data_IF_468827422307
#
_entry.id   IF_468827422307
#
_cell.length_a   1.000
_cell.length_b   1.000
_cell.length_c   1.000
_cell.angle_alpha   90.00
_cell.angle_beta   90.00
_cell.angle_gamma   90.00
#
_symmetry.space_group_name_H-M   'P 1'
#
loop_
_entity.id
_entity.type
_entity.pdbx_description
1 polymer ?
#
# COMPACT_ATOMS: atom_id res chain seq x y z
N UNK A 1 -62.43 35.96 7.59
CA UNK A 1 -62.44 36.05 6.13
C UNK A 1 -62.57 34.78 5.49
N UNK A 2 -63.38 34.59 4.06
CA UNK A 2 -62.99 34.26 3.03
C UNK A 2 -62.39 32.67 3.33
N UNK A 3 -62.36 31.60 3.42
CA UNK A 3 -63.51 30.52 2.39
C UNK A 3 -63.11 30.11 1.08
N UNK A 4 -63.04 28.53 0.63
CA UNK A 4 -63.89 28.07 -0.73
C UNK A 4 -62.67 27.69 -1.18
N UNK A 5 -62.13 26.33 -1.95
CA UNK A 5 -63.13 25.07 -1.74
C UNK A 5 -61.83 23.77 -2.53
N UNK A 6 -61.98 22.99 -1.84
CA UNK A 6 -62.72 21.42 -2.72
C UNK A 6 -62.25 21.15 -4.19
N UNK A 7 -61.70 19.71 -4.47
CA UNK A 7 -62.15 18.63 -5.36
C UNK A 7 -61.65 17.91 -5.21
N UNK A 8 -61.70 16.59 -4.54
CA UNK A 8 -62.19 15.54 -4.38
C UNK A 8 -61.80 14.37 -6.12
N UNK A 9 -60.85 13.33 -5.60
CA UNK A 9 -61.71 12.36 -6.56
C UNK A 9 -60.76 11.34 -6.25
N UNK A 10 -62.20 10.57 -5.14
CA UNK A 10 -61.80 9.24 -4.97
C UNK A 10 -60.96 7.85 -6.32
N UNK A 11 -60.37 7.48 -6.26
CA UNK A 11 -59.63 5.97 -6.64
C UNK A 11 -59.51 5.11 -5.34
N UNK A 12 -60.91 4.36 -5.18
CA UNK A 12 -61.18 2.87 -4.53
C UNK A 12 -60.05 1.97 -5.06
N UNK A 13 -59.21 1.23 -4.48
CA UNK A 13 -58.98 -0.21 -4.66
C UNK A 13 -58.61 -1.03 -3.14
N UNK A 14 -59.64 -1.33 -2.65
CA UNK A 14 -59.94 -2.24 -1.57
C UNK A 14 -59.75 -3.64 -2.34
N UNK A 15 -59.15 -4.56 -2.13
CA UNK A 15 -59.07 -5.72 -1.67
C UNK A 15 -57.72 -6.12 -0.98
N UNK A 16 -58.11 -7.01 0.35
CA UNK A 16 -57.25 -7.87 1.35
C UNK A 16 -57.01 -8.80 0.64
N UNK A 17 -55.94 -9.57 0.47
CA UNK A 17 -55.75 -11.06 0.64
C UNK A 17 -54.22 -11.25 1.45
N UNK A 18 -54.44 -11.93 2.71
CA UNK A 18 -53.27 -12.22 3.26
C UNK A 18 -52.02 -13.35 2.35
N UNK A 19 -50.95 -12.70 2.89
CA UNK A 19 -49.58 -13.56 2.75
C UNK A 19 -48.17 -13.41 2.86
N UNK A 20 -48.85 -13.94 4.34
CA UNK A 20 -46.64 -13.89 4.74
C UNK A 20 -45.73 -14.63 3.96
N UNK A 21 -45.00 -13.60 2.87
CA UNK A 21 -44.10 -14.54 2.20
C UNK A 21 -42.94 -13.70 2.85
N UNK A 22 -42.02 -14.60 4.28
CA UNK A 22 -41.10 -13.78 4.61
C UNK A 22 -39.79 -13.98 3.47
N UNK A 23 -39.71 -13.02 2.99
CA UNK A 23 -38.47 -13.24 2.03
C UNK A 23 -37.26 -12.78 2.07
N UNK A 24 -36.74 -14.23 2.53
CA UNK A 24 -35.60 -13.87 2.78
C UNK A 24 -34.63 -13.00 1.43
N UNK A 25 -34.37 -11.36 2.09
CA UNK A 25 -33.91 -11.25 1.60
C UNK A 25 -31.95 -11.87 1.35
N UNK A 26 -31.61 -12.18 0.51
CA UNK A 26 -30.48 -12.61 0.12
C UNK A 26 -29.87 -11.48 -0.24
N UNK A 27 -29.33 -10.63 -0.08
CA UNK A 27 -28.83 -9.33 -0.69
C UNK A 27 -26.89 -10.50 -0.79
N UNK A 28 -27.51 -10.52 -1.64
CA UNK A 28 -26.22 -11.15 -2.43
C UNK A 28 -25.54 -9.75 -3.04
N UNK A 29 -24.61 -9.88 -2.00
CA UNK A 29 -23.33 -8.64 -2.32
C UNK A 29 -22.51 -8.89 -3.53
N UNK A 30 -23.46 -8.27 -4.51
CA UNK A 30 -22.58 -8.34 -5.90
C UNK A 30 -21.53 -7.39 -5.63
N UNK A 31 -20.02 -8.77 -5.74
CA UNK A 31 -18.49 -7.90 -5.83
C UNK A 31 -18.73 -7.32 -7.66
N UNK A 32 -18.92 -6.33 -7.43
CA UNK A 32 -18.29 -5.28 -8.29
C UNK A 32 -17.51 -6.16 -9.27
N UNK A 33 -17.59 -6.05 -10.34
CA UNK A 33 -16.62 -6.43 -11.33
C UNK A 33 -14.89 -5.80 -11.34
N UNK A 34 -14.10 -6.40 -11.05
CA UNK A 34 -12.62 -5.60 -10.97
C UNK A 34 -12.00 -4.89 -12.19
N UNK A 35 -13.00 -3.87 -12.04
CA UNK A 35 -12.30 -3.04 -13.20
C UNK A 35 -10.85 -2.87 -13.69
N UNK A 36 -10.57 -3.96 -14.96
CA UNK A 36 -8.74 -4.00 -14.77
C UNK A 36 -8.28 -2.56 -15.25
N UNK A 37 -8.85 -1.51 -15.64
CA UNK A 37 -8.40 -0.62 -15.89
C UNK A 37 -8.46 0.54 -15.19
N UNK A 38 -9.01 0.41 -14.05
CA UNK A 38 -8.91 0.65 -12.60
C UNK A 38 -7.53 0.86 -11.88
N UNK A 39 -7.44 -0.46 -11.62
CA UNK A 39 -6.65 -1.55 -11.38
C UNK A 39 -4.81 -0.74 -11.79
N UNK A 40 -4.77 -0.50 -13.23
CA UNK A 40 -4.10 -0.56 -13.82
C UNK A 40 -3.75 1.09 -13.21
N UNK A 41 -4.62 2.31 -13.65
CA UNK A 41 -4.60 3.85 -13.01
C UNK A 41 -4.03 4.00 -11.37
N UNK A 42 -4.98 2.86 -10.58
CA UNK A 42 -4.13 2.61 -9.26
C UNK A 42 -2.90 2.56 -9.31
N UNK A 43 -2.03 1.43 -9.48
CA UNK A 43 -0.86 1.30 -10.02
C UNK A 43 -0.42 2.15 -10.33
N UNK A 44 -0.48 2.70 -11.45
CA UNK A 44 -0.05 4.49 -12.17
C UNK A 44 0.25 5.21 -11.16
N UNK A 45 -0.91 5.66 -10.52
CA UNK A 45 -0.72 6.60 -9.08
C UNK A 45 0.08 6.14 -8.35
N UNK A 46 0.41 5.16 -7.87
CA UNK A 46 0.90 4.61 -6.93
C UNK A 46 2.75 4.55 -7.11
N UNK A 47 2.95 4.52 -8.37
CA UNK A 47 4.02 4.67 -8.84
C UNK A 47 4.61 6.05 -9.21
N UNK A 48 3.92 6.86 -9.63
CA UNK A 48 3.75 8.38 -9.72
C UNK A 48 4.10 9.05 -8.43
N UNK A 49 3.85 8.60 -7.23
CA UNK A 49 3.54 9.32 -5.72
C UNK A 49 5.37 8.41 -5.20
N UNK A 50 5.73 7.26 -5.75
CA UNK A 50 7.22 6.80 -5.28
C UNK A 50 8.41 7.20 -6.23
N UNK A 51 7.99 7.94 -7.41
CA UNK A 51 9.21 8.43 -8.00
C UNK A 51 8.42 9.85 -8.88
N UNK A 52 8.03 10.26 -8.19
CA UNK A 52 7.85 11.78 -8.30
C UNK A 52 8.39 12.41 -9.43
N UNK A 53 7.63 12.99 -10.67
CA UNK A 53 8.43 13.75 -11.73
C UNK A 53 9.06 12.70 -13.11
N UNK A 54 9.35 11.81 -12.56
CA UNK A 54 9.69 10.39 -13.46
C UNK A 54 8.50 9.90 -14.00
N UNK A 55 8.85 9.50 -15.27
CA UNK A 55 7.67 9.07 -16.52
C UNK A 55 7.02 7.71 -15.90
N UNK A 56 6.03 7.31 -15.59
CA UNK A 56 5.32 5.78 -15.47
C UNK A 56 4.08 5.51 -16.42
N UNK A 57 4.83 4.13 -16.99
CA UNK A 57 4.06 3.89 -18.20
C UNK A 57 3.43 2.39 -17.39
N UNK A 58 2.25 2.58 -17.34
CA UNK A 58 1.17 1.03 -17.10
C UNK A 58 0.46 0.36 -18.28
N UNK A 59 0.35 -0.87 -18.37
CA UNK A 59 -0.53 -1.24 -19.32
C UNK A 59 -1.54 -2.44 -18.83
N UNK A 60 -2.15 -3.09 -19.37
CA UNK A 60 -2.49 -4.58 -19.00
C UNK A 60 -1.62 -5.49 -19.96
N UNK A 61 -1.18 -6.69 -19.64
CA UNK A 61 -0.59 -7.41 -20.15
C UNK A 61 -1.41 -8.38 -21.06
N UNK A 62 -1.26 -9.84 -21.64
CA UNK A 62 -1.74 -10.60 -22.43
C UNK A 62 -3.11 -11.56 -21.36
N UNK A 63 -2.58 -11.55 -19.77
CA UNK A 63 -3.65 -12.39 -19.04
C UNK A 63 -4.75 -11.28 -18.58
N UNK A 64 -4.33 -9.68 -18.46
CA UNK A 64 -5.52 -8.98 -18.18
C UNK A 64 -4.31 -8.01 -16.69
N UNK A 65 -3.78 -8.66 -16.35
CA UNK A 65 -2.95 -8.01 -15.05
C UNK A 65 -1.80 -6.41 -15.65
N UNK A 66 -2.03 -6.01 -14.56
CA UNK A 66 -1.15 -4.92 -14.38
C UNK A 66 0.81 -4.77 -14.69
N UNK A 67 1.14 -4.38 -15.98
CA UNK A 67 2.00 -4.18 -16.25
C UNK A 67 3.33 -2.98 -16.39
N UNK A 68 3.88 -2.51 -15.30
CA UNK A 68 4.18 -1.06 -15.50
C UNK A 68 5.92 -0.93 -15.20
N UNK A 69 5.87 0.27 -16.12
CA UNK A 69 7.39 0.79 -15.51
C UNK A 69 7.75 1.95 -15.21
N UNK A 70 9.08 2.16 -15.08
CA UNK A 70 9.44 3.73 -14.36
C UNK A 70 10.63 4.06 -14.57
N UNK A 71 11.12 4.71 -15.49
CA UNK A 71 12.08 5.28 -15.99
C UNK A 71 12.91 3.95 -17.37
N UNK A 72 11.75 3.48 -17.24
CA UNK A 72 12.42 1.69 -18.24
C UNK A 72 12.82 0.54 -17.64
N UNK A 73 12.57 0.86 -15.88
CA UNK A 73 12.35 -0.53 -15.20
C UNK A 73 11.00 -1.25 -14.98
N UNK A 74 11.26 -2.50 -15.14
CA UNK A 74 10.07 -2.90 -15.06
C UNK A 74 9.79 -3.39 -13.71
N UNK A 75 8.38 -3.25 -12.96
CA UNK A 75 8.28 -2.55 -11.90
C UNK A 75 7.26 -3.55 -10.83
N UNK A 76 7.91 -4.33 -10.26
CA UNK A 76 6.74 -5.02 -9.33
C UNK A 76 5.76 -4.70 -7.65
N UNK A 77 5.06 -4.31 -8.07
CA UNK A 77 4.31 -3.79 -6.33
C UNK A 77 3.98 -4.72 -5.62
N UNK A 78 4.18 -4.44 -4.41
CA UNK A 78 4.45 -5.36 -3.03
C UNK A 78 3.34 -4.65 -2.10
N UNK A 79 3.43 -4.57 -0.92
CA UNK A 79 2.41 -3.92 0.15
C UNK A 79 3.07 -4.28 1.41
N UNK A 80 2.55 -3.36 2.31
CA UNK A 80 3.66 -3.22 3.78
C UNK A 80 2.63 -4.19 4.61
N UNK A 81 2.35 -5.16 4.62
CA UNK A 81 0.96 -6.12 5.21
C UNK A 81 2.02 -6.99 5.98
N UNK A 82 1.49 -7.66 7.22
CA UNK A 82 2.35 -8.54 7.91
C UNK A 82 3.24 -10.32 6.93
N UNK A 83 2.29 -11.03 5.83
CA UNK A 83 3.06 -11.33 5.11
C UNK A 83 3.55 -10.81 3.94
N UNK A 84 4.30 -9.46 3.65
CA UNK A 84 5.21 -9.19 2.95
C UNK A 84 6.53 -9.10 3.14
N UNK A 85 6.92 -8.76 2.39
CA UNK A 85 8.46 -8.89 1.94
C UNK A 85 9.01 -7.81 2.47
N UNK A 86 9.74 -7.75 3.74
CA UNK A 86 10.94 -7.29 4.85
C UNK A 86 11.80 -7.55 4.43
N UNK A 87 13.28 -6.52 5.48
CA UNK A 87 13.99 -6.96 5.02
C UNK A 87 14.82 -5.69 6.04
N UNK A 88 16.35 -5.91 6.44
CA UNK A 88 17.14 -4.92 7.15
C UNK A 88 18.37 -4.23 6.20
N UNK A 89 18.66 -3.13 6.63
CA UNK A 89 19.47 -2.32 6.24
C UNK A 89 20.99 -2.96 6.09
N UNK A 90 21.41 -3.84 6.01
CA UNK A 90 22.84 -4.09 6.02
C UNK A 90 24.68 -3.31 5.45
N UNK A 91 24.21 -2.27 4.82
CA UNK A 91 25.44 -1.43 3.93
C UNK A 91 25.40 -0.68 5.79
N UNK A 92 26.94 -0.87 6.02
CA UNK A 92 27.45 -0.95 7.22
C UNK A 92 27.46 0.73 7.78
N UNK A 93 27.52 1.65 6.49
CA UNK A 93 26.87 2.79 6.68
C UNK A 93 25.62 3.39 6.60
N UNK A 94 24.85 2.57 6.75
CA UNK A 94 23.68 3.01 6.35
C UNK A 94 23.32 2.80 4.96
N UNK A 95 22.25 3.59 4.16
CA UNK A 95 21.70 3.96 2.89
C UNK A 95 20.84 5.01 3.21
N UNK A 96 21.23 5.75 1.67
CA UNK A 96 20.55 6.82 1.00
C UNK A 96 19.41 6.34 0.69
N UNK A 97 18.16 6.95 0.53
CA UNK A 97 16.33 6.79 -0.31
C UNK A 97 16.73 8.04 -1.18
N UNK A 98 16.07 7.45 -1.88
CA UNK A 98 16.05 8.52 -3.01
C UNK A 98 14.23 8.50 -3.63
N UNK A 99 14.15 9.65 -4.59
CA UNK A 99 12.77 9.81 -4.89
C UNK A 99 12.36 9.69 -5.80
N UNK A 100 13.73 8.71 -6.96
CA UNK A 100 13.53 8.21 -8.09
C UNK A 100 13.96 6.63 -8.12
N UNK A 101 13.72 5.73 -9.30
CA UNK A 101 14.20 4.62 -9.22
C UNK A 101 15.61 4.62 -9.62
N UNK A 102 15.82 5.60 -10.77
CA UNK A 102 17.28 5.75 -11.05
C UNK A 102 17.69 7.79 -11.07
N UNK A 103 18.94 7.94 -10.74
CA UNK A 103 19.35 9.43 -10.59
C UNK A 103 18.41 10.26 -9.50
N UNK A 104 17.82 9.36 -8.48
CA UNK A 104 16.69 10.30 -7.88
C UNK A 104 17.50 11.45 -6.81
N UNK A 105 16.93 12.18 -6.06
CA UNK A 105 17.35 13.45 -5.17
C UNK A 105 17.47 11.98 -3.68
N UNK A 106 18.05 12.72 -2.79
CA UNK A 106 17.81 12.32 -1.41
C UNK A 106 16.89 12.72 -0.98
N UNK A 107 16.32 11.66 -0.16
CA UNK A 107 14.70 11.80 0.55
C UNK A 107 15.22 11.67 2.40
N UNK A 108 16.16 10.69 2.96
CA UNK A 108 16.30 10.60 3.79
C UNK A 108 17.52 9.29 4.02
N UNK A 109 18.72 9.48 5.31
CA UNK A 109 19.32 8.12 4.80
C UNK A 109 19.12 7.34 6.30
N UNK A 110 18.97 6.07 5.99
CA UNK A 110 18.45 5.05 6.94
C UNK A 110 19.74 4.41 7.56
N UNK A 111 20.20 3.99 8.68
CA UNK A 111 21.33 3.68 9.53
C UNK A 111 21.26 2.11 9.30
N UNK A 112 22.60 1.42 9.43
CA UNK A 112 22.38 -0.17 9.56
C UNK A 112 21.73 -0.93 10.58
N UNK A 113 20.99 -1.81 10.17
CA UNK A 113 19.94 -2.88 10.69
C UNK A 113 18.27 -2.28 10.99
N UNK A 114 18.43 -0.81 10.13
CA UNK A 114 17.48 0.09 9.67
C UNK A 114 15.98 -1.25 9.10
N UNK A 115 15.16 -1.66 9.78
CA UNK A 115 13.90 -2.64 9.67
C UNK A 115 13.33 -1.96 8.34
N UNK A 116 12.26 -2.55 6.95
CA UNK A 116 12.41 -1.53 6.22
C UNK A 116 11.07 -2.75 5.57
N UNK A 117 10.09 -2.00 5.36
CA UNK A 117 8.71 -3.17 4.49
C UNK A 117 9.51 -2.25 2.54
N UNK A 118 9.66 -3.80 2.03
CA UNK A 118 9.85 -3.41 0.20
C UNK A 118 8.37 -3.60 -0.08
N UNK A 119 7.99 -2.00 -0.45
CA UNK A 119 6.91 -2.19 -1.20
C UNK A 119 6.93 -2.16 -2.91
N UNK A 120 8.08 -1.82 -3.26
CA UNK A 120 8.17 -2.73 -4.72
C UNK A 120 10.00 -2.95 -5.31
N UNK A 121 9.77 -4.14 -5.89
CA UNK A 121 11.23 -4.19 -6.97
C UNK A 121 10.99 -3.79 -8.37
N UNK A 122 12.07 -2.94 -8.64
CA UNK A 122 12.16 -2.43 -10.05
C UNK A 122 13.54 -3.66 -10.75
N UNK A 123 13.51 -3.67 -11.59
CA UNK A 123 14.61 -4.25 -12.68
C UNK A 123 14.72 -4.07 -13.88
N UNK A 124 15.93 -3.64 -13.95
CA UNK A 124 16.43 -3.31 -15.89
C UNK A 124 17.71 -3.63 -15.95
N UNK A 125 17.75 -4.39 -16.66
CA UNK A 125 18.84 -5.75 -17.22
C UNK A 125 19.86 -6.02 -16.02
N UNK A 126 21.04 -5.66 -15.42
CA UNK A 126 21.30 -6.27 -13.94
C UNK A 126 21.41 -5.66 -13.03
N UNK A 127 20.43 -4.11 -13.12
CA UNK A 127 20.13 -3.61 -11.95
C UNK A 127 18.87 -3.75 -11.36
N UNK A 128 19.04 -3.90 -9.83
CA UNK A 128 17.80 -3.93 -8.92
C UNK A 128 17.70 -3.33 -8.02
N UNK A 129 16.43 -2.48 -8.03
CA UNK A 129 15.88 -1.41 -6.41
C UNK A 129 14.94 -1.87 -5.95
N UNK A 130 14.78 -1.52 -5.09
CA UNK A 130 13.92 -1.49 -3.98
C UNK A 130 13.10 -0.64 -3.76
N UNK A 131 12.06 -0.02 -3.59
CA UNK A 131 11.15 1.15 -3.07
C UNK A 131 10.74 0.37 -1.43
N UNK A 132 11.54 0.83 -0.87
CA UNK A 132 11.21 0.63 0.87
C UNK A 132 10.67 1.48 1.39
N UNK A 133 10.04 1.76 2.67
CA UNK A 133 9.74 1.60 4.11
C UNK A 133 10.16 1.65 5.33
N UNK A 134 10.55 3.04 5.68
CA UNK A 134 10.94 2.36 7.11
C UNK A 134 9.88 2.22 8.16
N UNK A 135 9.23 1.70 8.50
CA UNK A 135 8.43 1.22 9.42
C UNK A 135 8.34 0.74 10.84
N UNK A 136 8.17 0.83 12.28
CA UNK A 136 7.84 0.88 13.32
C UNK A 136 8.28 -0.81 13.51
N UNK A 137 9.06 -1.64 14.46
CA UNK A 137 9.38 -3.13 14.33
C UNK A 137 7.80 -3.67 14.99
N UNK A 138 7.26 -3.58 15.81
CA UNK A 138 6.16 -3.49 16.59
C UNK A 138 4.98 -3.45 15.48
N UNK A 139 5.26 -2.73 14.68
CA UNK A 139 3.75 -2.85 13.35
C UNK A 139 3.81 -3.46 13.03
N UNK A 140 4.55 -4.75 12.96
CA UNK A 140 4.54 -6.09 11.96
C UNK A 140 4.19 -7.05 13.30
N UNK A 141 3.27 -7.94 13.38
CA UNK A 141 2.92 -8.96 14.34
C UNK A 141 3.79 -9.94 14.44
N UNK A 142 4.72 -10.22 13.16
CA UNK A 142 5.85 -11.60 13.40
C UNK A 142 6.95 -11.11 13.92
N UNK A 143 7.25 -9.68 13.74
CA UNK A 143 8.32 -8.92 15.09
C UNK A 143 8.41 -9.49 16.10
N UNK A 144 7.34 -9.59 16.68
CA UNK A 144 7.08 -9.49 18.08
C UNK A 144 8.05 -11.54 18.38
N UNK A 145 9.16 -10.91 19.57
CA UNK A 145 9.68 -12.30 19.60
C UNK A 145 10.28 -12.15 18.78
N UNK A 146 10.82 -12.29 18.02
CA UNK A 146 11.56 -12.35 16.04
C UNK A 146 13.02 -11.96 16.91
N UNK A 147 13.94 -12.36 17.02
CA UNK A 147 15.02 -11.52 17.25
C UNK A 147 15.96 -10.65 16.13
N UNK A 148 15.29 -11.22 14.69
CA UNK A 148 15.56 -10.31 13.60
C UNK A 148 15.24 -8.44 13.40
N UNK A 149 14.31 -8.63 14.59
CA UNK A 149 13.49 -7.42 14.66
C UNK A 149 13.93 -6.33 15.37
N UNK A 150 14.69 -6.90 16.74
CA UNK A 150 15.50 -6.44 18.14
C UNK A 150 15.69 -5.20 18.01
N UNK A 151 16.96 -4.98 16.91
CA UNK A 151 16.93 -3.73 16.59
C UNK A 151 16.85 -3.14 15.24
N UNK A 152 15.81 -3.13 15.16
CA UNK A 152 15.26 -2.73 13.58
C UNK A 152 14.61 -0.93 13.70
N UNK A 153 14.11 -0.82 14.48
CA UNK A 153 13.92 0.78 14.97
C UNK A 153 15.21 1.81 15.46
N UNK A 154 15.87 2.21 14.02
CA UNK A 154 16.88 2.67 14.06
C UNK A 154 16.65 4.48 14.08
N UNK A 155 17.34 5.25 14.51
CA UNK A 155 16.69 6.61 14.16
C UNK A 155 17.10 7.27 12.31
N UNK A 156 16.38 7.41 11.76
CA UNK A 156 16.26 8.24 10.39
C UNK A 156 16.85 9.43 10.35
N UNK A 157 17.67 9.35 9.94
CA UNK A 157 18.51 10.91 9.32
C UNK A 157 17.61 11.47 8.14
N UNK A 158 17.01 12.56 8.37
CA UNK A 158 15.77 13.01 7.07
C UNK A 158 16.78 14.68 6.51
N UNK A 159 16.78 14.06 4.97
CA UNK A 159 17.44 15.19 4.13
C UNK A 159 16.08 15.76 3.99
N UNK A 160 15.27 16.11 3.68
CA UNK A 160 14.16 16.27 3.31
C UNK A 160 13.47 16.71 4.49
N UNK A 161 12.56 17.86 4.73
CA UNK A 161 12.13 18.35 5.87
C UNK A 161 10.94 17.10 5.97
N UNK A 162 11.28 16.60 7.29
CA UNK A 162 9.44 15.82 7.96
C UNK A 162 8.39 16.85 8.71
N UNK A 163 7.72 16.21 8.90
CA UNK A 163 5.97 16.87 9.68
C UNK A 163 6.71 16.73 11.35
N UNK A 164 7.56 16.06 11.69
CA UNK A 164 7.69 15.32 12.96
C UNK A 164 6.79 14.31 13.35
N UNK A 165 5.72 13.92 12.55
CA UNK A 165 4.95 12.91 12.69
C UNK A 165 5.62 11.52 12.79
N UNK A 166 5.05 11.21 14.34
CA UNK A 166 5.50 9.41 14.07
C UNK A 166 5.05 8.35 13.33
N UNK A 167 6.27 7.76 12.22
CA UNK A 167 5.49 6.83 10.88
C UNK A 167 4.84 5.86 12.10
N UNK A 168 3.24 5.70 12.11
CA UNK A 168 2.66 4.25 12.92
C UNK A 168 2.02 3.43 11.78
N UNK A 169 1.36 2.32 11.98
CA UNK A 169 0.67 1.68 10.90
C UNK A 169 -1.04 2.10 11.75
N UNK A 170 -1.88 2.22 10.25
CA UNK A 170 -3.36 2.96 10.88
C UNK A 170 -3.83 1.60 11.09
N UNK A 171 -4.16 1.38 12.47
CA UNK A 171 -4.66 0.30 12.31
C UNK A 171 -4.66 -0.95 12.03
N UNK A 172 -5.88 -1.85 11.93
CA UNK A 172 -6.08 -3.17 11.15
C UNK A 172 -5.79 -3.06 9.67
N UNK A 173 -5.34 -1.68 9.26
CA UNK A 173 -5.10 -1.09 7.63
C UNK A 173 -3.43 -1.48 7.18
N UNK A 174 -3.52 -1.73 5.81
CA UNK A 174 -1.86 -1.99 5.38
C UNK A 174 -1.22 -0.67 5.37
N UNK A 175 -2.09 0.36 5.46
CA UNK A 175 -1.36 1.95 5.31
C UNK A 175 -0.53 2.34 6.31
N UNK A 176 0.33 2.88 6.44
CA UNK A 176 0.96 3.92 7.01
C UNK A 176 1.04 5.30 7.22
N UNK A 177 0.71 6.20 8.47
CA UNK A 177 0.56 7.67 8.63
C UNK A 177 1.91 7.78 8.93
N UNK A 178 1.76 9.37 8.57
CA UNK A 178 3.26 10.39 9.67
C UNK A 178 4.03 10.09 8.64
N UNK A 179 5.04 10.33 9.16
CA UNK A 179 6.59 10.69 8.40
C UNK A 179 6.91 8.78 8.18
N UNK A 180 7.09 8.32 7.39
CA UNK A 180 7.52 7.11 7.42
C UNK A 180 8.47 7.52 6.12
N UNK A 181 9.97 7.04 6.24
CA UNK A 181 10.73 7.54 5.24
C UNK A 181 10.72 6.49 3.98
N UNK A 182 10.55 6.67 3.20
CA UNK A 182 10.74 5.65 1.82
C UNK A 182 11.13 6.62 0.95
N UNK A 183 11.80 5.66 -0.08
CA UNK A 183 12.24 5.57 -1.28
C UNK A 183 13.07 4.78 -1.67
N UNK A 184 13.48 4.96 -2.99
CA UNK A 184 14.39 3.61 -3.86
C UNK A 184 15.84 3.48 -3.22
N UNK A 185 16.41 2.62 -3.16
CA UNK A 185 17.66 2.14 -2.87
C UNK A 185 18.06 1.06 -3.92
N UNK A 186 19.03 0.81 -3.69
CA UNK A 186 20.03 -0.75 -4.58
C UNK A 186 19.67 -1.96 -3.59
N UNK A 187 18.83 -2.65 -4.30
CA UNK A 187 18.58 -3.91 -3.37
C UNK A 187 19.63 -4.62 -2.63
N UNK A 188 20.85 -4.78 -3.34
CA UNK A 188 22.13 -5.16 -2.76
C UNK A 188 22.59 -4.52 -0.77
N UNK A 189 21.90 -2.93 -0.87
CA UNK A 189 22.34 -2.61 0.03
C UNK A 189 21.12 -3.04 1.31
N UNK A 190 20.27 -4.13 1.47
CA UNK A 190 19.16 -4.61 2.14
C UNK A 190 19.32 -6.55 1.87
N UNK A 191 19.13 -6.77 3.40
CA UNK A 191 18.75 -8.20 3.03
C UNK A 191 17.75 -8.35 3.61
N UNK A 192 16.67 -9.35 2.99
CA UNK A 192 15.47 -9.52 2.68
C UNK A 192 15.48 -10.92 3.77
N UNK A 193 14.66 -10.99 4.31
CA UNK A 193 14.00 -11.89 5.54
C UNK A 193 13.04 -13.10 4.60
N UNK A 194 13.81 -14.02 3.73
CA UNK A 194 13.63 -14.35 2.60
C UNK A 194 12.70 -15.99 3.48
N UNK A 195 13.62 -16.26 4.32
CA UNK A 195 12.95 -17.09 5.45
C UNK A 195 11.68 -17.08 5.86
N UNK A 196 10.74 -15.61 5.87
CA UNK A 196 9.93 -15.43 6.89
C UNK A 196 10.29 -14.31 7.92
N UNK A 197 10.03 -13.52 8.69
CA UNK A 197 9.73 -13.27 10.36
C UNK A 197 8.94 -14.69 10.55
N UNK A 198 10.05 -15.46 11.24
CA UNK A 198 9.22 -16.72 12.08
C UNK A 198 8.78 -16.59 13.18
N UNK A 199 7.52 -16.33 13.14
CA UNK A 199 6.86 -16.29 14.78
C UNK A 199 7.04 -17.76 15.23
N UNK A 200 7.90 -17.56 16.55
CA UNK A 200 7.44 -18.49 17.84
C UNK A 200 5.99 -18.92 17.51
N UNK A 201 6.01 -20.48 16.96
CA UNK A 201 4.36 -20.81 17.63
C UNK A 201 4.59 -21.31 18.59
N UNK A 202 3.60 -20.58 19.71
CA UNK A 202 3.31 -21.15 20.74
C UNK A 202 1.94 -21.56 21.35
#
# INVERSE_FOLDING_TARGET
MKSVQIACLLVLCSLASSGHAVGLDHSAAAQAPHNKDAVVDAQRARLSAMAPGVPVQCKQDAYGNPACTVDGYQVDLSECGDDMLYGAVVAKNGVTLTDAVNSGHPVARLANKQFVCIEATATKDKQERYFVKAVPVESVARCKGNDLCTQGNQPVQWIRPATGSACRRNGNAVAYTGDCAAGWVDKDTLEEFSMGLAGSED
#
